data_IF_307308421356
#
_entry.id   IF_307308421356
#
_cell.length_a   1.000
_cell.length_b   1.000
_cell.length_c   1.000
_cell.angle_alpha   90.00
_cell.angle_beta   90.00
_cell.angle_gamma   90.00
#
_symmetry.space_group_name_H-M   'P 1'
#
loop_
_entity.id
_entity.type
_entity.pdbx_description
1 polymer ?
#
# COMPACT_ATOMS: atom_id res chain seq x y z
N UNK A 1 3.42 51.57 6.78
CA UNK A 1 4.10 49.78 7.11
C UNK A 1 3.84 49.17 8.39
N UNK A 2 3.03 48.06 7.14
CA UNK A 2 2.19 46.69 7.28
C UNK A 2 2.97 45.38 6.88
N UNK A 3 3.47 45.07 8.70
CA UNK A 3 4.15 43.73 7.66
C UNK A 3 2.92 42.73 7.91
N UNK A 4 2.76 42.45 6.83
CA UNK A 4 1.87 41.27 6.66
C UNK A 4 2.38 39.53 7.21
N UNK A 5 2.71 38.88 8.59
CA UNK A 5 3.23 37.97 8.72
C UNK A 5 1.94 37.14 7.47
N UNK A 6 2.67 36.58 6.78
CA UNK A 6 1.96 35.30 6.33
C UNK A 6 2.41 33.95 6.71
N UNK A 7 1.87 33.73 7.67
CA UNK A 7 2.44 32.31 8.83
C UNK A 7 0.97 31.21 7.50
N UNK A 8 2.34 30.32 7.10
CA UNK A 8 2.23 29.26 6.12
C UNK A 8 2.03 27.88 7.06
N UNK A 9 0.20 28.16 7.51
CA UNK A 9 -0.42 26.74 8.33
C UNK A 9 0.03 25.71 8.03
N UNK A 10 2.11 25.03 8.38
CA UNK A 10 1.83 23.73 8.51
C UNK A 10 1.23 22.71 8.80
N UNK A 11 0.58 22.12 8.14
CA UNK A 11 -0.65 21.33 8.00
C UNK A 11 0.47 20.01 8.79
N UNK A 12 0.46 19.52 10.00
CA UNK A 12 1.06 18.41 10.44
C UNK A 12 0.47 17.34 9.84
N UNK A 13 0.84 16.22 9.24
CA UNK A 13 0.03 14.74 9.15
C UNK A 13 0.12 14.48 10.25
N UNK A 14 -1.40 13.84 10.58
CA UNK A 14 -1.58 13.12 11.55
C UNK A 14 -1.40 11.86 11.47
N UNK A 15 -0.63 11.54 13.31
CA UNK A 15 -0.28 10.44 13.31
C UNK A 15 -1.55 9.38 13.68
N UNK A 16 -1.99 8.49 12.75
CA UNK A 16 -2.96 7.88 12.75
C UNK A 16 -2.89 5.88 13.48
N UNK A 17 -3.96 6.26 14.40
CA UNK A 17 -4.05 5.10 15.63
C UNK A 17 -4.00 3.80 14.73
N UNK A 18 -2.67 3.01 14.76
CA UNK A 18 -2.78 1.47 14.09
C UNK A 18 -4.09 0.69 14.48
N UNK A 19 -5.07 0.92 15.11
CA UNK A 19 -6.42 0.43 15.07
C UNK A 19 -7.70 0.82 13.94
N UNK A 20 -6.76 1.93 13.23
CA UNK A 20 -8.22 2.66 12.38
C UNK A 20 -8.47 1.82 10.88
N UNK A 21 -7.76 0.59 11.05
CA UNK A 21 -7.50 0.14 9.53
C UNK A 21 -7.54 -1.93 10.03
N UNK A 22 -7.85 -1.68 11.56
CA UNK A 22 -7.70 -3.42 12.19
C UNK A 22 -9.30 -3.88 11.69
N UNK A 23 -9.79 -4.79 10.91
CA UNK A 23 -10.69 -5.41 10.36
C UNK A 23 -10.67 -7.05 10.30
N UNK A 24 -11.65 -7.50 10.42
CA UNK A 24 -11.58 -9.05 9.74
C UNK A 24 -12.52 -9.56 8.32
N UNK A 25 -11.74 -9.74 7.84
CA UNK A 25 -12.45 -10.44 6.10
C UNK A 25 -12.50 -11.30 6.02
N UNK A 26 -13.68 -12.26 5.63
CA UNK A 26 -13.70 -13.50 5.19
C UNK A 26 -14.29 -13.65 3.78
N UNK A 27 -13.25 -14.47 3.20
CA UNK A 27 -12.87 -14.84 1.89
C UNK A 27 -14.01 -15.82 1.42
N UNK A 28 -14.17 -15.47 -0.13
CA UNK A 28 -15.78 -16.64 -0.65
C UNK A 28 -15.47 -18.24 -0.07
N UNK A 29 -13.96 -18.29 0.05
CA UNK A 29 -14.05 -20.10 0.52
C UNK A 29 -14.13 -20.10 1.94
N UNK A 30 -14.55 -19.14 3.36
CA UNK A 30 -14.41 -19.42 4.48
C UNK A 30 -13.15 -18.90 5.05
N UNK A 31 -12.03 -18.99 4.71
CA UNK A 31 -10.80 -18.18 5.19
C UNK A 31 -11.42 -16.86 5.74
N UNK A 32 -10.94 -16.68 6.79
CA UNK A 32 -10.99 -15.86 7.44
C UNK A 32 -9.48 -14.81 7.78
N UNK A 33 -9.48 -13.87 7.42
CA UNK A 33 -7.88 -12.47 6.62
C UNK A 33 -8.13 -11.50 7.79
N UNK A 34 -7.35 -11.57 8.68
CA UNK A 34 -7.30 -9.86 9.47
C UNK A 34 -6.32 -8.94 8.62
N UNK A 35 -6.61 -7.97 8.12
CA UNK A 35 -6.35 -6.70 8.05
C UNK A 35 -5.85 -5.64 9.01
N UNK A 36 -4.70 -5.27 9.21
CA UNK A 36 -4.54 -4.21 10.43
C UNK A 36 -3.36 -3.41 9.99
N UNK A 37 -2.69 -2.84 10.56
CA UNK A 37 -1.47 -1.61 10.06
C UNK A 37 -0.02 -3.06 10.56
N UNK A 38 0.85 -2.69 9.71
CA UNK A 38 2.53 -3.22 9.85
C UNK A 38 2.89 -3.13 11.10
N UNK A 39 3.76 -3.80 11.70
CA UNK A 39 4.15 -3.60 13.12
C UNK A 39 5.66 -4.02 12.93
N UNK A 40 6.61 -3.17 13.96
CA UNK A 40 8.28 -3.71 13.70
C UNK A 40 8.73 -4.96 13.32
N UNK A 41 7.73 -5.53 14.85
CA UNK A 41 7.48 -7.14 14.94
C UNK A 41 7.42 -8.17 13.76
N UNK A 42 6.71 -7.70 12.97
CA UNK A 42 6.15 -8.23 11.50
C UNK A 42 7.27 -8.85 10.49
N UNK A 43 8.71 -8.27 11.10
CA UNK A 43 9.76 -8.60 10.10
C UNK A 43 9.69 -10.13 9.87
N UNK A 44 9.70 -11.44 10.42
CA UNK A 44 9.46 -12.81 10.31
C UNK A 44 8.49 -12.85 9.27
N UNK A 45 7.54 -12.58 8.95
CA UNK A 45 6.07 -12.67 8.75
C UNK A 45 6.54 -12.31 7.40
N UNK A 46 6.65 -10.84 7.34
CA UNK A 46 7.31 -10.17 6.17
C UNK A 46 8.04 -10.74 5.06
N UNK A 47 9.37 -11.34 5.47
CA UNK A 47 10.18 -11.52 5.04
C UNK A 47 10.05 -13.02 4.43
N UNK A 48 9.30 -13.39 5.16
CA UNK A 48 8.81 -15.39 4.74
C UNK A 48 7.74 -15.07 3.53
N UNK A 49 6.91 -14.21 4.02
CA UNK A 49 6.17 -13.49 3.02
C UNK A 49 6.35 -13.16 1.51
N UNK A 50 7.71 -12.30 1.55
CA UNK A 50 8.39 -11.55 0.20
C UNK A 50 9.25 -12.55 -0.32
N UNK A 51 9.72 -13.88 0.25
CA UNK A 51 10.53 -15.00 0.13
C UNK A 51 9.59 -16.01 -0.45
N UNK A 52 8.55 -16.24 -0.52
CA UNK A 52 7.31 -17.10 -0.52
C UNK A 52 6.87 -16.47 -2.23
N UNK A 53 6.79 -15.25 -2.85
CA UNK A 53 6.26 -14.68 -4.09
C UNK A 53 6.86 -15.42 -5.14
N UNK A 54 6.27 -15.88 -6.21
CA UNK A 54 6.79 -15.98 -7.27
C UNK A 54 7.61 -14.99 -7.89
N UNK A 55 8.42 -15.70 -8.86
CA UNK A 55 9.22 -14.58 -9.71
C UNK A 55 8.65 -13.45 -10.41
N UNK A 56 7.47 -13.84 -11.00
CA UNK A 56 6.69 -13.26 -11.48
C UNK A 56 5.46 -11.86 -10.73
N UNK A 57 5.60 -12.38 -9.98
CA UNK A 57 4.56 -11.36 -8.72
C UNK A 57 5.80 -11.03 -7.74
N UNK A 58 6.75 -11.17 -7.52
CA UNK A 58 8.14 -9.91 -6.79
C UNK A 58 8.64 -9.45 -8.12
N UNK A 59 8.44 -9.95 -9.52
CA UNK A 59 9.20 -8.99 -10.49
C UNK A 59 7.74 -7.71 -10.81
N UNK A 60 6.83 -7.94 -10.74
CA UNK A 60 5.32 -7.12 -11.09
C UNK A 60 5.49 -5.92 -9.54
N UNK A 61 6.26 -6.64 -8.20
CA UNK A 61 6.22 -5.41 -7.44
C UNK A 61 7.53 -4.49 -7.42
N UNK A 62 8.53 -5.35 -7.85
CA UNK A 62 9.64 -4.31 -7.79
C UNK A 62 9.92 -3.61 -9.38
N UNK A 63 9.52 -3.90 -10.23
CA UNK A 63 9.93 -3.69 -11.37
C UNK A 63 11.02 -4.06 -11.65
N UNK A 64 11.91 -4.84 -11.13
CA UNK A 64 13.19 -5.66 -11.02
C UNK A 64 12.73 -6.82 -11.12
N UNK A 65 13.90 -7.47 -11.53
CA UNK A 65 14.48 -9.17 -11.49
C UNK A 65 15.19 -9.88 -9.75
N UNK A 66 15.35 -8.62 -9.21
CA UNK A 66 16.36 -8.97 -8.05
C UNK A 66 15.38 -8.96 -6.84
N UNK A 67 15.80 -10.26 -5.75
CA UNK A 67 15.58 -9.95 -4.70
C UNK A 67 15.62 -8.86 -3.68
N UNK A 68 14.89 -8.30 -3.00
CA UNK A 68 14.74 -7.51 -2.05
C UNK A 68 16.24 -8.13 -0.68
N UNK A 69 16.71 -7.55 -0.08
CA UNK A 69 17.70 -7.57 0.59
C UNK A 69 16.85 -7.89 2.08
N UNK A 70 17.67 -8.32 2.93
CA UNK A 70 16.99 -8.06 4.62
C UNK A 70 16.63 -6.74 5.44
N UNK A 71 18.07 -6.03 4.57
CA UNK A 71 17.60 -4.42 5.41
C UNK A 71 16.75 -3.42 4.63
N UNK A 72 16.75 -4.14 3.55
CA UNK A 72 15.31 -3.29 2.60
C UNK A 72 13.55 -4.02 3.52
N UNK A 73 13.76 -5.03 3.76
CA UNK A 73 12.41 -5.94 4.63
C UNK A 73 12.74 -5.33 5.79
N UNK A 74 13.51 -5.33 6.24
CA UNK A 74 13.58 -4.60 7.92
C UNK A 74 12.99 -3.01 7.86
N UNK A 75 13.09 -2.15 6.95
CA UNK A 75 12.68 -0.80 6.70
C UNK A 75 11.55 -0.88 6.49
N UNK A 76 10.70 -2.03 5.65
CA UNK A 76 9.61 -2.20 5.37
C UNK A 76 8.57 -2.49 6.30
N UNK A 77 9.03 -2.73 7.10
CA UNK A 77 8.28 -3.01 8.64
C UNK A 77 8.64 -1.61 10.08
N UNK A 78 9.45 -1.46 9.89
CA UNK A 78 10.07 -0.06 10.83
C UNK A 78 10.02 0.72 10.07
N UNK A 79 8.37 1.61 9.53
CA UNK A 79 8.09 2.60 8.47
C UNK A 79 7.91 4.14 9.64
N UNK A 80 8.35 4.76 9.18
CA UNK A 80 7.95 6.36 9.62
C UNK A 80 6.71 6.50 9.36
N UNK A 81 5.34 6.73 10.57
CA UNK A 81 4.02 6.84 10.58
C UNK A 81 3.56 8.06 9.97
N UNK A 82 4.58 9.05 10.17
CA UNK A 82 4.21 10.34 9.83
C UNK A 82 4.68 10.72 8.09
N UNK A 83 5.19 9.68 7.16
CA UNK A 83 5.42 9.60 5.92
C UNK A 83 5.28 8.74 5.30
N UNK A 84 4.75 7.12 6.14
CA UNK A 84 4.30 6.02 5.42
C UNK A 84 3.33 5.58 5.73
N UNK A 85 2.60 4.28 5.14
CA UNK A 85 1.65 3.58 5.78
C UNK A 85 1.52 1.98 5.13
N UNK A 86 1.60 1.30 5.92
CA UNK A 86 1.37 -0.03 4.94
C UNK A 86 0.03 -0.38 6.09
N UNK A 87 -0.43 -1.24 4.97
CA UNK A 87 -1.58 -2.15 6.01
C UNK A 87 -1.31 -3.72 5.02
N UNK A 88 -1.75 -4.76 6.64
CA UNK A 88 -1.12 -6.31 5.67
C UNK A 88 -2.19 -6.69 6.03
N UNK A 89 -2.36 -8.16 5.61
CA UNK A 89 -3.77 -9.10 5.06
C UNK A 89 -2.63 -10.56 5.94
N UNK A 90 -3.13 -10.94 7.08
CA UNK A 90 -2.53 -11.99 7.73
C UNK A 90 -3.99 -13.25 7.67
N UNK A 91 -3.10 -14.47 7.99
CA UNK A 91 -4.20 -15.36 8.56
C UNK A 91 -3.49 -16.00 8.98
N UNK A 92 -4.20 -17.12 10.00
CA UNK A 92 -3.79 -18.27 10.97
C UNK A 92 -3.35 -19.30 10.35
N UNK A 93 -2.37 -19.69 10.07
CA UNK A 93 -1.63 -21.37 10.17
C UNK A 93 -1.24 -22.12 11.21
N UNK A 94 -1.85 -22.83 12.00
CA UNK A 94 -1.49 -23.56 12.92
C UNK A 94 -0.97 -22.52 13.85
N UNK A 95 -1.83 -21.90 14.10
CA UNK A 95 -2.13 -20.52 15.53
C UNK A 95 -0.93 -19.44 15.69
N UNK A 96 -0.08 -19.51 14.01
CA UNK A 96 0.63 -18.89 14.05
C UNK A 96 0.47 -17.59 12.91
N UNK A 97 0.25 -16.56 12.84
CA UNK A 97 0.22 -15.63 11.76
C UNK A 97 1.50 -15.66 10.75
N UNK A 98 0.39 -15.54 9.11
CA UNK A 98 0.93 -15.65 7.94
C UNK A 98 0.55 -14.62 6.96
N UNK A 99 1.80 -14.08 6.46
CA UNK A 99 1.29 -12.63 5.51
C UNK A 99 1.00 -13.04 4.31
N UNK A 100 0.02 -12.50 4.03
CA UNK A 100 -0.47 -13.33 3.00
C UNK A 100 -0.53 -12.56 1.49
N UNK A 101 -0.71 -11.23 1.70
CA UNK A 101 -0.71 -9.52 1.01
C UNK A 101 0.15 -8.37 1.71
N UNK A 102 0.08 -7.25 1.35
CA UNK A 102 0.67 -6.13 1.68
C UNK A 102 0.12 -4.85 1.12
N UNK A 103 -0.57 -3.49 1.05
CA UNK A 103 -0.19 -2.56 0.56
C UNK A 103 0.26 -1.52 1.40
N UNK A 104 0.99 -0.44 0.65
CA UNK A 104 1.44 0.48 1.21
C UNK A 104 1.46 1.69 0.56
N UNK A 105 1.75 2.81 1.45
CA UNK A 105 2.28 4.22 0.64
C UNK A 105 3.89 5.00 0.89
N UNK A 106 4.26 5.63 0.19
CA UNK A 106 5.47 6.21 1.12
C UNK A 106 5.18 7.62 0.53
N UNK A 107 5.39 8.53 1.64
CA UNK A 107 5.55 10.26 0.66
C UNK A 107 6.84 10.58 -0.10
N UNK A 108 7.18 10.99 -0.78
CA UNK A 108 8.18 11.27 -1.54
C UNK A 108 9.43 12.46 -0.62
N UNK A 109 10.40 12.82 -0.72
CA UNK A 109 11.13 13.80 0.15
C UNK A 109 10.71 15.32 0.16
N UNK A 110 10.07 15.40 -0.74
CA UNK A 110 9.69 17.09 -0.84
C UNK A 110 8.48 17.12 -1.40
N UNK A 111 7.34 16.17 -1.09
CA UNK A 111 6.47 15.80 -1.05
C UNK A 111 5.48 15.94 0.50
N UNK A 112 4.49 16.78 0.88
CA UNK A 112 4.06 16.37 2.41
C UNK A 112 2.41 15.69 2.29
N UNK A 113 1.88 15.91 0.35
CA UNK A 113 0.56 15.26 0.74
C UNK A 113 0.36 14.66 -0.90
N UNK A 114 1.31 13.79 -1.10
CA UNK A 114 1.34 13.30 -2.16
C UNK A 114 2.05 11.93 -1.46
N UNK A 115 1.67 11.06 -1.80
CA UNK A 115 2.88 9.32 -1.78
C UNK A 115 2.21 8.67 -3.03
N UNK A 116 3.34 7.86 -3.05
CA UNK A 116 3.82 6.30 -4.12
C UNK A 116 2.86 5.44 -3.37
N UNK A 117 1.74 4.55 -4.14
CA UNK A 117 1.26 3.19 -3.33
C UNK A 117 1.72 2.01 -4.31
N UNK A 118 1.82 1.26 -3.62
CA UNK A 118 1.86 -0.34 -3.92
C UNK A 118 0.99 -1.39 -3.21
N UNK A 119 0.83 -2.49 -4.10
CA UNK A 119 0.19 -3.73 -3.50
C UNK A 119 0.64 -4.99 -3.91
N UNK A 120 0.87 -5.74 -3.33
CA UNK A 120 1.13 -7.10 -3.59
C UNK A 120 0.40 -8.21 -2.68
N UNK A 121 0.01 -9.17 -3.00
CA UNK A 121 -0.46 -10.18 -2.93
C UNK A 121 -0.16 -11.80 -3.04
N UNK A 122 0.43 -12.46 -2.14
CA UNK A 122 0.65 -13.84 -2.45
C UNK A 122 0.18 -14.53 -3.48
N UNK A 123 1.02 -15.69 -4.22
CA UNK A 123 0.69 -16.31 -5.65
C UNK A 123 -0.82 -16.73 -4.99
N UNK A 124 -0.93 -17.81 -4.03
CA UNK A 124 -1.96 -18.37 -3.63
C UNK A 124 -3.35 -17.44 -3.09
N UNK A 125 -3.42 -16.35 -2.92
CA UNK A 125 -4.05 -15.66 -2.83
C UNK A 125 -4.75 -14.55 -3.59
N UNK A 126 -4.07 -14.05 -4.73
CA UNK A 126 -4.63 -13.99 -5.96
C UNK A 126 -5.89 -14.24 -6.75
N UNK A 127 -6.92 -13.56 -7.44
CA UNK A 127 -8.02 -13.55 -7.53
C UNK A 127 -9.16 -14.11 -6.70
N UNK A 128 -8.69 -14.10 -5.41
CA UNK A 128 -9.65 -14.41 -4.22
C UNK A 128 -10.51 -12.54 -3.68
N UNK A 129 -10.28 -12.08 -4.15
CA UNK A 129 -11.03 -10.73 -3.43
C UNK A 129 -10.13 -9.80 -2.79
N UNK A 130 -8.84 -10.37 -2.24
CA UNK A 130 -8.41 -9.36 -1.38
C UNK A 130 -7.66 -8.25 -1.31
N UNK A 131 -7.37 -7.89 -2.90
CA UNK A 131 -6.84 -6.43 -3.73
C UNK A 131 -7.86 -5.90 -2.77
N UNK A 132 -9.13 -5.68 -3.63
CA UNK A 132 -10.17 -5.05 -3.24
C UNK A 132 -10.59 -5.09 -1.77
N UNK A 133 -9.94 -5.50 -0.49
CA UNK A 133 -10.13 -5.14 0.85
C UNK A 133 -8.60 -4.11 1.42
N UNK A 134 -7.31 -4.40 0.21
CA UNK A 134 -6.13 -3.93 0.79
C UNK A 134 -6.36 -2.51 0.49
N UNK A 135 -6.34 -2.58 -0.26
CA UNK A 135 -6.31 -1.12 -1.25
C UNK A 135 -7.43 -0.28 -0.78
N UNK A 136 -8.36 -0.69 -0.78
CA UNK A 136 -9.30 0.12 0.03
C UNK A 136 -8.89 0.84 1.38
N UNK A 137 -8.61 -0.23 2.03
CA UNK A 137 -7.80 0.00 3.90
C UNK A 137 -6.60 0.59 4.11
N UNK A 138 -5.78 0.91 2.77
CA UNK A 138 -5.18 1.64 2.51
C UNK A 138 -5.36 2.98 1.92
N UNK A 139 -6.46 3.30 1.20
CA UNK A 139 -6.57 4.62 0.94
C UNK A 139 -7.42 5.13 2.20
N UNK A 140 -8.47 4.56 2.76
CA UNK A 140 -8.57 5.23 4.28
C UNK A 140 -7.55 5.73 5.27
N UNK A 141 -6.66 4.76 5.22
CA UNK A 141 -5.32 5.18 6.31
C UNK A 141 -4.67 6.49 5.59
N UNK A 142 -4.30 6.51 4.52
CA UNK A 142 -3.59 7.71 3.82
C UNK A 142 -4.67 9.21 3.90
N UNK A 143 -5.67 9.01 3.60
CA UNK A 143 -6.62 9.93 3.72
C UNK A 143 -6.98 10.16 5.36
N UNK A 144 -7.11 9.55 6.59
CA UNK A 144 -6.43 9.65 7.81
C UNK A 144 -5.45 10.53 8.10
N UNK A 145 -4.10 10.01 7.32
CA UNK A 145 -3.07 10.70 7.59
C UNK A 145 -2.99 12.05 6.71
N UNK A 146 -4.26 12.58 6.19
CA UNK A 146 -4.10 14.18 5.36
C UNK A 146 -3.59 14.18 4.19
N UNK A 147 -3.45 12.39 3.02
CA UNK A 147 -2.56 13.08 1.95
C UNK A 147 -3.93 13.19 1.23
N UNK A 148 -3.52 14.19 0.06
CA UNK A 148 -4.28 14.40 -0.84
C UNK A 148 -4.26 13.49 -2.26
N UNK A 149 -3.61 12.64 -2.54
CA UNK A 149 -3.07 11.91 -3.72
C UNK A 149 -2.42 10.63 -3.41
N UNK A 150 -2.59 9.42 -3.72
CA UNK A 150 -1.68 8.55 -3.85
C UNK A 150 -1.28 8.16 -5.61
N UNK A 151 -0.38 7.74 -6.03
CA UNK A 151 -0.10 7.11 -7.41
C UNK A 151 0.65 5.69 -7.19
N UNK A 152 1.38 5.97 -8.18
CA UNK A 152 1.99 4.67 -8.27
C UNK A 152 2.04 4.13 -10.08
N UNK A 153 2.65 2.85 -10.38
CA UNK A 153 2.86 2.68 -11.39
C UNK A 153 2.50 1.13 -11.66
N UNK A 154 1.74 0.24 -12.72
CA UNK A 154 1.63 -0.85 -12.59
C UNK A 154 2.32 -1.29 -14.41
N UNK A 155 2.39 -2.68 -14.83
CA UNK A 155 2.88 -3.00 -15.98
C UNK A 155 1.60 -2.91 -16.45
N UNK A 156 1.67 -3.01 -18.15
CA UNK A 156 0.70 -2.52 -18.88
C UNK A 156 0.19 -4.08 -18.88
N UNK A 157 0.64 -5.62 -19.14
CA UNK A 157 0.23 -6.42 -19.20
C UNK A 157 -0.44 -7.02 -17.59
N UNK A 158 -0.82 -6.38 -16.68
CA UNK A 158 -1.11 -6.37 -14.93
C UNK A 158 -2.24 -6.01 -15.03
N UNK A 159 -3.32 -6.36 -15.93
CA UNK A 159 -4.55 -6.46 -16.12
C UNK A 159 -5.41 -6.52 -14.96
N UNK A 160 -5.14 -7.43 -14.25
CA UNK A 160 -5.89 -7.85 -13.08
C UNK A 160 -5.69 -6.06 -11.79
N UNK A 161 -4.43 -5.72 -11.78
CA UNK A 161 -4.14 -4.65 -11.30
C UNK A 161 -4.78 -3.29 -11.51
N UNK A 162 -4.88 -3.25 -13.27
CA UNK A 162 -5.78 -1.92 -14.15
C UNK A 162 -7.05 -1.88 -13.70
N UNK A 163 -7.45 -3.01 -13.87
CA UNK A 163 -9.13 -3.42 -13.35
C UNK A 163 -9.54 -3.05 -11.77
N UNK A 164 -8.56 -3.05 -11.02
CA UNK A 164 -8.58 -2.74 -9.39
C UNK A 164 -8.37 -1.57 -9.47
N UNK A 165 -7.43 -1.04 -9.67
CA UNK A 165 -7.47 0.72 -9.46
C UNK A 165 -8.66 1.50 -9.78
N UNK A 166 -8.88 0.71 -11.66
CA UNK A 166 -10.29 1.86 -12.01
C UNK A 166 -11.65 1.22 -11.13
N UNK A 167 -11.82 0.42 -10.55
CA UNK A 167 -12.97 0.24 -9.42
C UNK A 167 -12.60 0.87 -8.33
N UNK A 168 -11.92 1.43 -7.82
CA UNK A 168 -11.19 2.01 -6.55
C UNK A 168 -11.16 3.42 -7.33
N UNK A 169 -11.40 3.85 -8.13
CA UNK A 169 -11.50 5.92 -8.80
C UNK A 169 -10.08 5.81 -9.22
N UNK A 170 -9.66 5.39 -9.57
CA UNK A 170 -7.58 5.76 -9.94
C UNK A 170 -8.13 5.92 -11.61
N UNK A 171 -7.42 6.98 -11.87
CA UNK A 171 -7.36 7.14 -13.13
C UNK A 171 -5.91 6.70 -13.62
N UNK A 172 -6.50 5.83 -14.78
CA UNK A 172 -5.43 5.01 -15.19
C UNK A 172 -5.05 5.86 -16.46
N UNK A 173 -3.83 5.81 -16.92
CA UNK A 173 -2.90 6.66 -18.00
C UNK A 173 -1.88 5.92 -18.57
N UNK A 174 -1.62 5.96 -19.50
CA UNK A 174 -0.15 6.07 -20.35
C UNK A 174 1.32 6.46 -19.28
N UNK A 175 2.25 5.80 -18.90
CA UNK A 175 3.51 6.55 -18.30
C UNK A 175 3.92 7.36 -19.78
N UNK A 176 4.47 8.11 -19.67
CA UNK A 176 4.81 8.92 -21.16
C UNK A 176 6.21 8.46 -20.85
N UNK A 177 6.65 8.09 -20.11
CA UNK A 177 8.45 7.57 -20.08
C UNK A 177 8.33 6.34 -20.48
N UNK A 178 7.48 5.26 -20.79
CA UNK A 178 7.16 3.83 -21.11
C UNK A 178 6.39 3.50 -21.35
N UNK A 179 6.04 3.24 -23.00
CA UNK A 179 5.52 1.84 -23.46
C UNK A 179 4.95 1.00 -22.56
N UNK A 180 5.49 0.30 -21.81
CA UNK A 180 5.19 -1.00 -20.66
C UNK A 180 4.42 -0.61 -19.64
N UNK A 181 4.86 0.77 -19.31
CA UNK A 181 3.85 0.90 -17.89
C UNK A 181 2.72 1.89 -18.16
N UNK A 182 1.57 1.34 -16.97
CA UNK A 182 0.53 2.46 -16.61
C UNK A 182 0.66 3.31 -15.25
N UNK A 183 0.52 4.59 -15.68
CA UNK A 183 0.35 4.98 -14.36
C UNK A 183 -0.90 5.25 -13.82
N UNK A 184 -0.58 5.23 -12.69
CA UNK A 184 -2.28 5.21 -11.77
C UNK A 184 -2.42 6.29 -10.82
N UNK A 185 -3.16 7.42 -10.88
CA UNK A 185 -3.53 8.30 -9.69
C UNK A 185 -5.07 8.53 -8.95
N UNK A 186 -4.93 8.81 -8.14
CA UNK A 186 -6.45 8.54 -7.12
C UNK A 186 -6.61 10.00 -6.47
N UNK A 187 -7.07 11.05 -6.18
CA UNK A 187 -7.17 12.07 -5.61
C UNK A 187 -8.05 11.28 -4.34
N UNK A 188 -7.43 11.90 -3.68
CA UNK A 188 -8.13 11.76 -1.85
C UNK A 188 -8.78 13.02 -1.51
N UNK A 189 -10.06 13.20 -2.19
CA UNK A 189 -10.96 14.61 -1.57
C UNK A 189 -11.59 14.01 -0.20
N UNK A 190 -11.31 14.98 0.62
CA UNK A 190 -11.68 15.33 1.94
C UNK A 190 -13.14 14.42 1.82
N UNK A 191 -13.90 13.48 2.75
CA UNK A 191 -15.15 13.62 2.84
C UNK A 191 -15.19 14.44 4.37
N UNK A 192 -16.22 15.65 3.40
CA UNK A 192 -16.98 16.61 4.26
C UNK A 192 -17.75 15.81 5.52
#
# INVERSE_FOLDING_TARGET
MKDGHNRKRSRTVRNVPTEAVRRVWEAKDGASVLLRAIKPDDFEIERDFVNGLSRSTGYKRLMSGRRPTSDEMHRWTHIDPQREGAVIAVVLIDGRERQVGVARYAMEADKHDVAECAIVISDAWQGRGLGSQLLPSLIKLARQSGLKRLYGTTLAENGAMVRLAQRLGFRVSYDPHSTFLWALSLELTSQE
#
